data_IF_784182239987
#
_entry.id   IF_784182239987
#
_cell.length_a   1.000
_cell.length_b   1.000
_cell.length_c   1.000
_cell.angle_alpha   90.00
_cell.angle_beta   90.00
_cell.angle_gamma   90.00
#
_symmetry.space_group_name_H-M   'P 1'
#
loop_
_entity.id
_entity.type
_entity.pdbx_description
1 polymer ?
#
# COMPACT_ATOMS: atom_id res chain seq x y z
N UNK A 1 -8.95 -24.20 24.67
CA UNK A 1 -9.08 -23.15 25.00
C UNK A 1 -8.33 -22.28 23.86
N UNK A 2 -9.10 -21.39 23.42
CA UNK A 2 -8.60 -20.38 22.73
C UNK A 2 -7.73 -18.69 23.35
N UNK A 3 -6.58 -18.63 23.45
CA UNK A 3 -6.12 -17.68 24.06
C UNK A 3 -5.80 -16.54 23.01
N UNK A 4 -6.91 -15.67 22.95
CA UNK A 4 -6.38 -14.35 21.67
C UNK A 4 -5.52 -13.99 22.39
N UNK A 5 -4.40 -14.06 21.56
CA UNK A 5 -2.94 -13.53 21.63
C UNK A 5 -2.37 -12.15 21.17
N UNK A 6 -3.28 -11.98 20.15
CA UNK A 6 -2.90 -10.65 19.50
C UNK A 6 -4.27 -10.24 18.40
N UNK A 7 -4.63 -9.09 17.96
CA UNK A 7 -6.25 -8.52 17.82
C UNK A 7 -5.41 -8.45 16.07
N UNK A 8 -4.14 -8.74 15.98
CA UNK A 8 -3.36 -8.81 14.50
C UNK A 8 -3.27 -10.07 14.49
N UNK A 9 -3.24 -10.85 12.91
CA UNK A 9 -2.39 -12.19 13.13
C UNK A 9 -1.01 -11.97 11.73
N UNK A 10 0.08 -11.64 12.54
CA UNK A 10 1.76 -11.55 11.31
C UNK A 10 1.82 -12.89 10.47
N UNK A 11 1.37 -12.26 8.98
CA UNK A 11 1.78 -13.66 7.96
C UNK A 11 3.01 -13.43 7.60
N UNK A 12 3.56 -14.57 7.02
CA UNK A 12 5.23 -14.91 6.76
C UNK A 12 5.35 -14.07 5.20
N UNK A 13 6.21 -12.89 5.00
CA UNK A 13 6.64 -12.46 3.88
C UNK A 13 6.66 -13.55 3.01
N UNK A 14 6.87 -15.07 3.19
CA UNK A 14 7.22 -15.90 2.48
C UNK A 14 6.25 -16.34 1.49
N UNK A 15 5.21 -15.71 1.98
CA UNK A 15 3.70 -16.15 1.29
C UNK A 15 3.26 -15.54 0.02
N UNK A 16 3.74 -14.37 -0.07
CA UNK A 16 3.47 -13.55 -0.89
C UNK A 16 5.02 -13.08 -1.83
N UNK A 17 5.76 -13.60 -1.75
CA UNK A 17 6.71 -13.89 -2.92
C UNK A 17 6.54 -14.40 -4.31
N UNK A 18 6.60 -13.85 -5.43
CA UNK A 18 6.28 -14.04 -6.64
C UNK A 18 7.39 -14.57 -7.40
N UNK A 19 7.91 -15.53 -8.43
CA UNK A 19 8.45 -16.31 -8.69
C UNK A 19 9.29 -14.71 -9.84
N UNK A 20 10.44 -14.39 -10.22
CA UNK A 20 11.21 -13.46 -10.66
C UNK A 20 10.83 -12.13 -10.28
N UNK A 21 10.29 -11.86 -9.42
CA UNK A 21 9.84 -10.59 -8.95
C UNK A 21 10.18 -10.14 -7.33
N UNK A 22 10.92 -9.12 -6.97
CA UNK A 22 11.31 -8.87 -6.09
C UNK A 22 10.31 -8.36 -4.95
N UNK A 23 9.84 -8.51 -4.14
CA UNK A 23 9.11 -8.04 -2.84
C UNK A 23 7.83 -8.70 -2.64
N UNK A 24 7.12 -8.88 -1.88
CA UNK A 24 6.31 -9.38 -1.58
C UNK A 24 4.74 -8.52 -1.83
N UNK A 25 3.69 -9.33 -2.72
CA UNK A 25 3.18 -9.39 -3.80
C UNK A 25 1.46 -9.42 -3.26
N UNK A 26 0.53 -8.77 -2.52
CA UNK A 26 -0.51 -9.71 -2.00
C UNK A 26 -2.02 -8.81 -2.55
N UNK A 27 -3.37 -9.25 -2.73
CA UNK A 27 -4.09 -8.77 -3.29
C UNK A 27 -5.14 -7.77 -2.06
N UNK A 28 -5.01 -6.73 -1.38
CA UNK A 28 -6.22 -6.15 -1.12
C UNK A 28 -7.49 -7.08 -0.93
N UNK A 29 -8.06 -6.54 -0.05
CA UNK A 29 -9.49 -6.63 0.45
C UNK A 29 -10.64 -6.57 -1.30
N UNK A 30 -10.15 -5.22 -1.71
CA UNK A 30 -10.88 -4.64 -2.53
C UNK A 30 -10.25 -5.19 -3.72
N UNK A 31 -9.52 -6.33 -3.98
CA UNK A 31 -8.80 -7.18 -5.33
C UNK A 31 -7.76 -6.04 -5.91
N UNK A 32 -7.28 -4.75 -5.20
CA UNK A 32 -5.88 -4.18 -5.71
C UNK A 32 -4.86 -4.65 -5.77
N UNK A 33 -3.72 -4.75 -6.42
CA UNK A 33 -2.56 -5.62 -6.58
C UNK A 33 -1.47 -4.15 -5.91
N UNK A 34 -1.11 -4.88 -4.45
CA UNK A 34 -0.59 -4.30 -3.14
C UNK A 34 1.08 -4.98 -3.86
N UNK A 35 1.80 -4.12 -2.93
CA UNK A 35 3.32 -4.57 -2.43
C UNK A 35 4.30 -4.24 -2.01
N UNK A 36 5.19 -4.59 -0.97
CA UNK A 36 6.09 -4.09 -0.52
C UNK A 36 7.48 -4.58 -1.37
N UNK A 37 8.14 -3.62 -1.97
CA UNK A 37 9.49 -4.12 -2.87
C UNK A 37 11.03 -3.63 -1.88
N UNK A 38 11.90 -3.52 -2.85
CA UNK A 38 13.30 -2.77 -2.50
C UNK A 38 12.89 -1.73 -1.60
N UNK A 39 14.38 -1.57 -0.68
CA UNK A 39 14.38 -0.60 0.39
C UNK A 39 13.17 -0.77 1.19
N UNK A 40 12.33 -1.24 0.85
CA UNK A 40 10.96 -0.96 1.80
C UNK A 40 9.74 0.25 1.13
N UNK A 41 9.87 0.48 -0.34
CA UNK A 41 9.10 0.90 -1.15
C UNK A 41 8.11 -0.08 -1.36
N UNK A 42 6.76 0.87 -1.32
CA UNK A 42 5.36 0.40 -0.80
C UNK A 42 3.95 0.99 -1.56
N UNK A 43 3.20 0.11 -1.70
CA UNK A 43 2.01 0.68 -2.66
C UNK A 43 0.81 -0.56 -3.30
N UNK A 44 -0.25 0.13 -3.76
CA UNK A 44 -1.16 -0.65 -4.37
C UNK A 44 -1.57 0.14 -5.77
N UNK A 45 -1.58 -0.76 -6.71
CA UNK A 45 -2.72 -0.66 -7.88
C UNK A 45 -3.90 -1.35 -8.05
N UNK A 46 -4.62 -0.21 -9.19
CA UNK A 46 -6.20 -0.94 -9.44
C UNK A 46 -7.21 0.59 -9.43
N UNK A 47 -7.95 -0.12 -8.86
CA UNK A 47 -9.08 1.20 -8.14
C UNK A 47 -9.22 1.78 -7.04
N UNK A 48 -8.33 3.00 -7.02
CA UNK A 48 -8.06 3.82 -5.77
C UNK A 48 -9.23 4.05 -5.56
N UNK A 49 -9.70 4.07 -4.01
CA UNK A 49 -11.04 4.75 -3.47
C UNK A 49 -10.76 6.45 -3.72
N UNK A 50 -11.68 6.92 -4.00
CA UNK A 50 -11.24 8.66 -4.20
C UNK A 50 -10.21 9.27 -5.27
N UNK A 51 -9.51 8.22 -5.87
CA UNK A 51 -8.73 8.51 -7.27
C UNK A 51 -9.55 9.40 -8.42
N UNK A 52 -8.91 10.29 -9.10
CA UNK A 52 -9.31 10.56 -10.58
C UNK A 52 -9.41 9.56 -11.39
N UNK A 53 -9.93 9.71 -12.55
CA UNK A 53 -10.31 8.66 -13.40
C UNK A 53 -8.36 9.10 -14.31
N UNK A 54 -8.59 7.60 -14.34
CA UNK A 54 -7.19 7.33 -14.91
C UNK A 54 -6.04 7.35 -13.89
N UNK A 55 -5.65 7.96 -12.19
CA UNK A 55 -4.95 7.32 -11.38
C UNK A 55 -5.07 6.26 -10.68
N UNK A 56 -4.76 5.05 -11.31
CA UNK A 56 -4.80 3.74 -11.24
C UNK A 56 -3.53 3.18 -10.25
N UNK A 57 -2.84 4.13 -9.78
CA UNK A 57 -1.22 3.95 -8.63
C UNK A 57 -1.29 4.93 -7.61
N UNK A 58 -1.12 4.11 -6.52
CA UNK A 58 -0.35 4.74 -5.25
C UNK A 58 0.30 4.69 -4.51
N UNK A 59 1.83 4.73 -4.53
CA UNK A 59 2.80 4.34 -4.25
C UNK A 59 4.14 5.65 -2.87
N UNK A 60 4.64 4.67 -2.54
CA UNK A 60 5.91 5.60 -2.17
C UNK A 60 7.16 4.81 -2.31
N UNK A 61 8.18 5.40 -3.11
CA UNK A 61 9.56 4.88 -3.64
C UNK A 61 10.34 5.25 -2.61
N UNK A 62 11.43 4.95 -2.38
CA UNK A 62 12.52 5.04 -1.82
C UNK A 62 13.28 6.07 -1.80
N UNK A 63 13.73 7.21 -1.23
CA UNK A 63 13.89 8.74 -1.21
C UNK A 63 13.05 9.54 -1.35
N UNK A 64 11.80 9.38 -1.74
CA UNK A 64 10.87 10.47 -2.11
C UNK A 64 10.35 11.07 -0.97
N UNK A 65 9.92 12.25 -0.90
CA UNK A 65 9.69 13.10 0.39
C UNK A 65 8.33 12.56 0.62
N UNK A 66 7.05 11.54 -0.20
CA UNK A 66 6.25 11.66 0.19
C UNK A 66 5.42 10.34 -1.00
N UNK A 67 4.25 9.90 -0.62
CA UNK A 67 3.56 8.75 -1.46
C UNK A 67 3.15 10.11 -2.39
N UNK A 68 3.58 9.00 -3.86
CA UNK A 68 3.35 9.67 -5.25
C UNK A 68 2.04 8.96 -5.49
N UNK A 69 1.27 9.81 -6.70
CA UNK A 69 -0.32 9.04 -7.00
C UNK A 69 0.00 9.26 -8.47
N UNK A 70 -0.87 8.85 -9.05
CA UNK A 70 -1.20 8.70 -10.89
C UNK A 70 -0.23 8.82 -11.57
N UNK A 71 0.25 9.11 -13.09
CA UNK A 71 0.61 8.58 -14.05
C UNK A 71 2.23 8.27 -13.74
N UNK A 72 2.76 9.21 -12.72
CA UNK A 72 4.02 9.43 -12.77
C UNK A 72 4.54 7.89 -11.52
N UNK A 73 3.56 7.59 -11.03
CA UNK A 73 3.09 6.59 -10.04
C UNK A 73 3.45 5.50 -10.58
N UNK A 74 2.75 5.10 -11.86
CA UNK A 74 2.28 4.16 -12.84
C UNK A 74 3.69 3.85 -13.19
N UNK A 75 4.24 4.56 -14.06
CA UNK A 75 5.76 4.54 -14.82
C UNK A 75 6.94 3.84 -13.62
N UNK A 76 6.75 4.00 -12.64
CA UNK A 76 7.90 3.86 -11.35
C UNK A 76 7.55 2.15 -10.25
N UNK A 77 6.30 2.08 -10.73
CA UNK A 77 5.51 1.01 -10.01
C UNK A 77 6.26 -0.18 -10.45
N UNK A 78 6.72 -1.26 -9.61
CA UNK A 78 7.55 -2.27 -10.01
C UNK A 78 5.98 -3.28 -10.90
N UNK A 79 6.58 -4.90 -11.55
CA UNK A 79 5.52 -5.20 -12.51
C UNK A 79 4.99 -6.78 -11.64
N UNK A 80 5.52 -6.34 -9.80
CA UNK A 80 5.25 -7.68 -9.50
C UNK A 80 3.66 -7.68 -9.42
N UNK A 81 3.11 -9.02 -9.31
CA UNK A 81 1.60 -9.31 -9.69
C UNK A 81 1.08 -10.32 -8.42
N UNK A 82 0.52 -9.83 -7.36
CA UNK A 82 0.04 -10.41 -6.42
C UNK A 82 -1.26 -11.69 -7.29
N UNK A 83 -1.01 -12.64 -6.27
CA UNK A 83 -1.29 -14.20 -6.41
C UNK A 83 -2.38 -14.32 -5.05
N UNK A 84 -2.26 -13.89 -3.94
CA UNK A 84 -2.88 -14.21 -2.99
C UNK A 84 -3.56 -12.51 -2.16
N UNK A 85 -4.55 -13.22 -1.55
CA UNK A 85 -5.19 -11.85 -0.40
C UNK A 85 -4.35 -11.63 0.31
N UNK A 86 -4.55 -10.90 0.91
CA UNK A 86 -3.80 -10.49 2.60
C UNK A 86 -5.30 -11.10 3.41
N UNK A 87 -5.53 -11.23 4.67
CA UNK A 87 -6.30 -11.49 5.06
C UNK A 87 -7.10 -10.70 5.84
N UNK A 88 -8.17 -9.95 6.63
CA UNK A 88 -8.96 -9.44 7.37
C UNK A 88 -8.07 -9.92 8.80
N UNK A 89 -8.31 -8.66 9.44
CA UNK A 89 -6.64 -8.98 10.64
C UNK A 89 -5.35 -8.85 10.33
N UNK A 90 -5.09 -9.42 9.42
CA UNK A 90 -3.44 -9.85 9.47
C UNK A 90 -2.49 -8.12 8.59
N UNK A 91 -1.50 -8.60 8.93
CA UNK A 91 -0.33 -7.94 8.05
C UNK A 91 1.11 -8.56 7.77
N UNK A 92 1.67 -7.86 6.94
CA UNK A 92 2.88 -8.37 6.42
C UNK A 92 3.53 -7.52 6.74
N UNK A 93 5.27 -7.60 6.80
CA UNK A 93 6.38 -6.56 7.33
C UNK A 93 7.23 -7.43 6.67
N UNK A 94 7.81 -6.04 5.53
CA UNK A 94 9.36 -6.53 4.41
C UNK A 94 9.76 -5.57 4.25
N UNK A 95 11.26 -5.78 4.60
CA UNK A 95 12.17 -4.59 4.19
C UNK A 95 11.39 -3.08 4.93
N UNK A 96 11.32 -3.10 6.70
CA UNK A 96 11.27 -2.24 7.54
C UNK A 96 9.60 -1.55 6.96
N UNK A 97 8.68 -2.18 6.15
CA UNK A 97 7.56 -1.29 5.94
C UNK A 97 6.63 -2.52 6.28
N UNK A 98 5.82 -2.51 6.61
CA UNK A 98 4.33 -2.82 6.91
C UNK A 98 3.07 -2.79 6.25
N UNK A 99 2.43 -3.76 5.75
CA UNK A 99 1.48 -3.77 5.11
C UNK A 99 0.35 -4.22 5.77
N UNK A 100 -1.11 -4.04 6.62
CA UNK A 100 -1.64 -4.59 6.94
C UNK A 100 -2.95 -4.05 6.28
N UNK A 101 -4.17 -5.47 6.76
CA UNK A 101 -5.42 -5.32 6.41
C UNK A 101 -7.00 -5.42 7.73
N UNK A 102 -7.30 -4.41 7.88
CA UNK A 102 -8.14 -3.79 9.27
C UNK A 102 -9.61 -4.79 9.29
N UNK A 103 -10.48 -5.19 10.69
CA UNK A 103 -11.36 -5.95 10.72
C UNK A 103 -12.30 -5.20 9.22
N UNK A 104 -12.39 -3.82 8.59
CA UNK A 104 -13.30 -3.71 8.39
C UNK A 104 -13.01 -3.56 6.81
N UNK A 105 -11.80 -4.41 6.36
CA UNK A 105 -11.42 -4.44 4.80
C UNK A 105 -10.34 -3.59 4.16
N UNK A 106 -10.32 -2.62 5.27
CA UNK A 106 -9.16 -1.51 4.47
C UNK A 106 -7.61 -1.77 4.62
N UNK A 107 -7.68 -1.01 3.51
CA UNK A 107 -5.51 -1.60 3.37
C UNK A 107 -5.07 -0.07 3.91
N UNK A 108 -3.59 -1.06 4.92
CA UNK A 108 -3.01 0.28 5.40
C UNK A 108 -1.94 -0.21 5.20
N UNK A 109 -0.60 1.12 4.55
CA UNK A 109 1.02 0.48 4.80
C UNK A 109 1.72 1.30 5.52
N UNK A 110 2.75 1.39 5.96
CA UNK A 110 3.77 2.35 6.12
C UNK A 110 5.13 1.82 6.21
N UNK A 111 5.69 2.68 6.11
CA UNK A 111 7.57 2.79 5.98
C UNK A 111 8.03 4.44 6.89
N UNK A 112 8.06 4.22 8.19
CA UNK A 112 8.58 5.14 8.62
C UNK A 112 7.05 6.18 8.99
N UNK A 113 7.59 7.35 8.63
CA UNK A 113 6.76 8.81 8.50
C UNK A 113 5.97 8.22 7.25
N UNK A 114 6.02 7.46 6.45
CA UNK A 114 5.21 7.41 5.02
C UNK A 114 3.95 6.72 4.96
N UNK A 115 2.78 6.51 5.30
CA UNK A 115 1.59 5.95 5.34
C UNK A 115 0.82 6.52 4.12
N UNK A 116 -0.21 5.10 3.87
CA UNK A 116 -1.22 5.20 3.34
C UNK A 116 -2.18 4.22 4.10
N UNK A 117 -3.59 5.13 4.12
CA UNK A 117 -4.39 4.27 4.33
C UNK A 117 -5.79 4.11 3.36
N UNK A 118 -5.93 3.11 2.78
CA UNK A 118 -7.31 3.08 1.60
C UNK A 118 -8.79 2.45 2.25
N UNK A 119 -9.71 3.60 2.23
CA UNK A 119 -10.71 2.72 2.70
C UNK A 119 -11.92 2.69 1.43
N UNK A 120 -13.20 2.22 2.15
CA UNK A 120 -14.35 2.63 0.61
C UNK A 120 -14.69 4.18 0.51
N UNK A 121 -14.20 4.69 1.73
CA UNK A 121 -14.43 6.56 1.60
C UNK A 121 -13.31 6.90 0.84
N UNK A 122 -12.21 6.90 0.62
CA UNK A 122 -11.31 7.36 -0.01
C UNK A 122 -10.13 6.42 0.01
N UNK A 123 -8.65 7.74 0.25
CA UNK A 123 -7.68 7.32 0.61
C UNK A 123 -6.86 8.55 0.98
N UNK A 124 -6.20 8.17 1.82
CA UNK A 124 -5.70 9.25 2.86
C UNK A 124 -4.06 8.85 2.97
N UNK A 125 -3.06 9.90 2.78
CA UNK A 125 -1.76 9.77 2.70
C UNK A 125 -1.19 10.96 3.10
N UNK A 126 0.27 10.90 3.20
CA UNK A 126 0.99 12.30 2.98
C UNK A 126 1.29 12.37 1.66
N UNK A 127 0.69 12.86 1.06
CA UNK A 127 1.68 13.64 -0.92
C UNK A 127 2.26 14.72 -0.52
N UNK A 128 2.63 15.29 -1.45
CA UNK A 128 3.45 16.62 -1.85
C UNK A 128 3.28 16.74 -3.09
N UNK A 129 2.61 18.11 -3.29
CA UNK A 129 2.78 18.62 -4.57
C UNK A 129 3.74 19.79 -4.91
N UNK A 130 4.96 19.28 -5.70
CA UNK A 130 5.86 20.05 -5.92
C UNK A 130 5.78 21.27 -6.50
N UNK A 131 4.37 22.01 -7.47
CA UNK A 131 4.70 22.71 -8.34
C UNK A 131 3.56 23.91 -6.91
N UNK A 132 3.13 23.38 -5.91
CA UNK A 132 2.41 24.37 -4.68
C UNK A 132 3.07 24.42 -3.49
N UNK A 133 3.87 23.77 -3.50
CA UNK A 133 4.95 23.61 -2.45
C UNK A 133 4.06 23.24 -1.10
N UNK A 134 3.21 22.18 -1.08
CA UNK A 134 2.34 22.06 0.03
C UNK A 134 1.80 20.68 0.15
N UNK A 135 1.42 20.13 1.34
CA UNK A 135 0.95 19.14 1.82
C UNK A 135 -0.04 18.14 1.27
N UNK A 136 -0.52 17.34 0.87
CA UNK A 136 -1.62 16.62 0.89
C UNK A 136 -2.30 15.41 1.48
N UNK A 137 -3.37 15.56 2.33
CA UNK A 137 -3.48 14.57 2.96
C UNK A 137 -4.52 13.26 3.00
N UNK A 138 -5.08 13.83 1.68
CA UNK A 138 -5.73 12.40 0.50
C UNK A 138 -6.09 13.00 -0.61
N UNK A 139 -6.82 11.87 -1.40
CA UNK A 139 -6.39 12.77 -2.79
C UNK A 139 -7.89 14.06 -2.48
N UNK A 140 -7.74 15.15 -3.78
CA UNK A 140 -8.77 16.32 -3.57
C UNK A 140 -8.29 17.22 -2.30
N UNK A 141 -7.33 16.83 -1.90
CA UNK A 141 -7.14 17.76 -0.88
C UNK A 141 -5.60 18.84 -0.14
N UNK A 142 -4.66 18.71 -1.92
CA UNK A 142 -4.48 19.73 -2.49
C UNK A 142 -5.69 20.70 -3.35
#
# INVERSE_FOLDING_TARGET
MSVIRSYYTKIDPAEFFVPDHFGVWFLSPTGMNCGIWDRGGFGCAGAIPGAPPGDDHIAWYNGNRAVHHGWTAAIQFPVGQAERSLPPLSYVTFNSTTCAVTSDGNTYCEHGEFKLLMTSAGTWFKGWDDNESRTCLSYGSC
#
